data_IF_373026193461
#
_entry.id   IF_373026193461
#
_cell.length_a   1.000
_cell.length_b   1.000
_cell.length_c   1.000
_cell.angle_alpha   90.00
_cell.angle_beta   90.00
_cell.angle_gamma   90.00
#
_symmetry.space_group_name_H-M   'P 1'
#
loop_
_entity.id
_entity.type
_entity.pdbx_description
1 polymer ?
#
# COMPACT_ATOMS: atom_id res chain seq x y z
N UNK A 1 -45.01 -3.50 14.36
CA UNK A 1 -43.94 -3.24 15.05
C UNK A 1 -42.45 -3.82 14.25
N UNK A 2 -41.83 -3.58 13.08
CA UNK A 2 -41.29 -3.88 12.26
C UNK A 2 -39.71 -3.60 12.91
N UNK A 3 -39.05 -5.02 13.06
CA UNK A 3 -37.79 -4.37 13.68
C UNK A 3 -36.83 -4.02 12.28
N UNK A 4 -36.44 -2.48 12.14
CA UNK A 4 -35.30 -1.95 11.13
C UNK A 4 -33.57 -3.10 11.63
N UNK A 5 -33.61 -3.70 10.98
CA UNK A 5 -32.38 -4.27 10.25
C UNK A 5 -31.69 -3.01 9.73
N UNK A 6 -31.12 -2.12 9.82
CA UNK A 6 -30.24 -1.22 9.39
C UNK A 6 -29.40 -1.97 8.45
N UNK A 7 -28.73 -1.89 7.73
CA UNK A 7 -28.21 -2.73 6.21
C UNK A 7 -26.55 -2.36 6.87
N UNK A 8 -26.01 -2.95 8.03
CA UNK A 8 -24.57 -3.09 7.86
C UNK A 8 -24.28 -3.55 6.45
N UNK A 9 -24.33 -2.65 5.21
CA UNK A 9 -23.23 -2.85 4.26
C UNK A 9 -21.87 -2.97 4.47
N UNK A 10 -21.35 -4.21 3.91
CA UNK A 10 -20.41 -4.50 4.33
C UNK A 10 -19.25 -3.94 3.40
N UNK A 11 -18.62 -3.07 4.33
CA UNK A 11 -17.50 -2.11 3.90
C UNK A 11 -15.87 -2.51 3.44
N UNK A 12 -16.50 -2.80 2.20
CA UNK A 12 -15.60 -3.24 1.58
C UNK A 12 -13.92 -2.20 1.18
N UNK A 13 -12.92 -2.96 1.99
CA UNK A 13 -11.76 -2.19 1.77
C UNK A 13 -10.87 -2.30 0.72
N UNK A 14 -9.98 -1.54 -0.02
CA UNK A 14 -8.93 -1.95 -0.23
C UNK A 14 -7.52 -1.72 0.33
N UNK A 15 -6.67 -2.56 0.07
CA UNK A 15 -5.28 -2.67 0.79
C UNK A 15 -4.57 -2.68 -0.40
N UNK A 16 -3.14 -1.80 -0.02
CA UNK A 16 -2.60 -1.77 -1.13
C UNK A 16 -1.36 -2.19 -0.46
N UNK A 17 -0.60 -3.20 -0.75
CA UNK A 17 0.18 -4.40 -0.62
C UNK A 17 1.66 -3.84 -0.97
N UNK A 18 2.50 -3.46 -0.34
CA UNK A 18 4.02 -3.10 -1.19
C UNK A 18 5.35 -3.76 -0.49
N UNK A 19 4.73 -4.48 0.38
CA UNK A 19 6.31 -5.17 1.07
C UNK A 19 5.45 -7.02 1.47
N UNK A 20 6.14 -7.21 2.34
CA UNK A 20 5.66 -8.97 2.84
C UNK A 20 4.65 -9.04 2.23
N UNK A 21 3.52 -8.27 1.97
CA UNK A 21 2.25 -8.65 1.75
C UNK A 21 1.86 -8.91 0.41
N UNK A 22 3.16 -8.74 -0.91
CA UNK A 22 2.89 -9.04 -1.72
C UNK A 22 3.14 -10.78 -2.37
N UNK A 23 3.14 -11.10 -0.98
CA UNK A 23 3.11 -12.79 -1.29
C UNK A 23 2.35 -13.47 -0.90
N UNK A 24 1.40 -14.02 -2.14
CA UNK A 24 -0.02 -14.74 -2.01
C UNK A 24 0.37 -15.62 -0.67
N UNK A 25 1.24 -16.70 -0.86
CA UNK A 25 1.28 -17.25 0.48
C UNK A 25 1.17 -16.45 1.68
N UNK A 26 1.61 -15.42 2.23
CA UNK A 26 1.47 -14.92 3.16
C UNK A 26 0.43 -14.09 3.68
N UNK A 27 -0.35 -13.77 2.67
CA UNK A 27 -1.98 -13.36 2.34
C UNK A 27 -2.88 -14.24 2.61
N UNK A 28 -2.51 -15.35 1.86
CA UNK A 28 -3.56 -16.67 2.19
C UNK A 28 -3.65 -16.99 3.69
N UNK A 29 -2.38 -16.75 4.89
CA UNK A 29 -2.20 -17.11 5.93
C UNK A 29 -3.03 -15.49 6.55
N UNK A 30 -2.42 -14.63 6.53
CA UNK A 30 -2.90 -13.30 7.20
C UNK A 30 -4.54 -12.72 7.13
N UNK A 31 -5.00 -13.07 6.18
CA UNK A 31 -6.20 -12.86 5.74
C UNK A 31 -6.95 -13.76 4.29
N UNK A 32 -7.08 -14.98 4.78
CA UNK A 32 -7.63 -15.56 4.06
C UNK A 32 -8.68 -15.73 2.91
N UNK A 33 -9.87 -14.18 3.39
CA UNK A 33 -11.20 -14.16 2.65
C UNK A 33 -10.68 -12.85 1.71
N UNK A 34 -9.54 -12.35 1.91
CA UNK A 34 -9.16 -11.29 1.40
C UNK A 34 -8.22 -11.39 -0.32
N UNK A 35 -9.01 -11.87 -0.95
CA UNK A 35 -8.14 -12.10 -2.51
C UNK A 35 -7.53 -10.62 -3.53
N UNK A 36 -6.50 -11.18 -3.89
CA UNK A 36 -5.88 -10.26 -5.08
C UNK A 36 -6.81 -9.87 -6.05
N UNK A 37 -6.77 -8.57 -6.21
CA UNK A 37 -7.92 -7.79 -6.63
C UNK A 37 -6.88 -7.43 -8.10
N UNK A 38 -5.91 -6.34 -8.08
CA UNK A 38 -5.09 -6.15 -9.48
C UNK A 38 -3.71 -5.57 -8.68
N UNK A 39 -3.02 -5.35 -9.91
CA UNK A 39 -1.83 -4.63 -9.77
C UNK A 39 -2.17 -2.90 -9.87
N UNK A 40 -1.66 -2.57 -8.88
CA UNK A 40 -2.04 -1.11 -8.66
C UNK A 40 -0.27 -0.18 -8.51
N UNK A 41 -0.75 1.31 -8.94
CA UNK A 41 0.55 2.17 -8.34
C UNK A 41 0.10 3.47 -8.19
N UNK A 42 1.43 3.73 -7.02
CA UNK A 42 0.60 4.24 -6.16
C UNK A 42 2.18 5.93 -6.15
N UNK A 43 1.65 6.99 -7.05
CA UNK A 43 2.23 8.16 -7.65
C UNK A 43 3.26 9.07 -6.69
N UNK A 44 4.28 9.38 -6.72
CA UNK A 44 4.99 10.37 -5.85
C UNK A 44 4.95 9.47 -4.14
N UNK A 45 5.38 8.42 -4.16
CA UNK A 45 5.81 7.90 -3.31
C UNK A 45 7.01 7.26 -3.51
N UNK A 46 7.80 6.93 -3.00
CA UNK A 46 9.44 5.61 -3.31
C UNK A 46 9.03 4.79 -1.51
N UNK A 47 9.67 3.80 -2.35
CA UNK A 47 10.21 2.71 -1.42
C UNK A 47 11.48 2.41 -0.77
N UNK A 48 11.47 2.26 0.04
CA UNK A 48 12.70 1.30 1.12
C UNK A 48 12.53 0.71 2.01
N UNK A 49 13.96 0.35 2.36
CA UNK A 49 13.63 -0.57 3.47
C UNK A 49 14.06 0.38 4.78
N UNK A 50 13.81 0.51 5.67
CA UNK A 50 13.79 1.59 6.82
C UNK A 50 14.80 0.84 7.81
N UNK A 51 15.33 1.56 8.46
CA UNK A 51 16.21 1.36 9.54
C UNK A 51 16.16 0.59 10.49
N UNK A 52 14.87 -0.42 10.77
CA UNK A 52 14.65 -1.57 11.38
C UNK A 52 14.55 -2.90 10.46
N UNK A 53 14.79 -2.71 9.25
CA UNK A 53 14.62 -3.81 8.21
C UNK A 53 13.47 -4.03 7.75
N UNK A 54 12.60 -3.34 7.64
CA UNK A 54 11.44 -3.36 7.25
C UNK A 54 10.80 -2.42 5.58
N UNK A 55 10.27 -3.01 4.84
CA UNK A 55 9.32 -2.35 3.83
C UNK A 55 8.75 -1.15 4.22
N UNK A 56 9.11 0.12 3.45
CA UNK A 56 8.05 1.00 4.15
C UNK A 56 7.89 2.56 2.24
N UNK A 57 6.72 3.20 2.36
CA UNK A 57 6.83 3.82 1.45
C UNK A 57 6.93 5.66 2.18
N UNK A 58 7.99 6.36 1.57
CA UNK A 58 7.85 7.58 2.00
C UNK A 58 7.74 8.96 0.93
N UNK A 59 6.79 9.75 1.03
CA UNK A 59 6.42 10.90 0.08
C UNK A 59 7.67 11.89 -0.32
N UNK A 60 7.64 11.88 -1.57
CA UNK A 60 8.64 12.42 -2.21
C UNK A 60 8.45 14.02 -2.08
N UNK A 61 9.32 14.82 -1.63
CA UNK A 61 8.96 16.09 -2.08
C UNK A 61 9.87 16.30 -3.15
N UNK A 62 9.36 16.88 -4.22
CA UNK A 62 9.66 17.38 -5.76
C UNK A 62 10.69 18.02 -5.12
N UNK A 63 10.43 19.14 -4.31
CA UNK A 63 11.71 20.01 -4.30
C UNK A 63 13.26 19.37 -4.15
N UNK A 64 13.27 18.52 -3.44
CA UNK A 64 14.38 17.46 -2.83
C UNK A 64 14.68 16.81 -3.61
N UNK A 65 14.54 16.41 -4.96
CA UNK A 65 14.83 15.51 -5.80
C UNK A 65 15.99 15.93 -6.82
N UNK A 66 17.04 15.74 -6.03
CA UNK A 66 18.39 16.30 -7.18
C UNK A 66 18.61 15.05 -8.04
N UNK A 67 18.45 15.18 -9.37
CA UNK A 67 18.43 13.90 -10.73
C UNK A 67 19.90 13.63 -9.59
N UNK A 68 19.51 12.05 -9.63
CA UNK A 68 20.67 11.20 -9.06
C UNK A 68 21.27 10.90 -10.59
N UNK A 69 22.70 11.23 -10.37
CA UNK A 69 23.79 10.56 -11.41
C UNK A 69 24.25 9.38 -11.06
N UNK A 70 23.35 8.41 -11.57
CA UNK A 70 23.19 6.98 -12.31
C UNK A 70 23.55 6.07 -13.32
N UNK A 71 23.97 4.99 -13.54
CA UNK A 71 23.50 4.20 -14.88
C UNK A 71 22.01 4.32 -15.49
N UNK A 72 21.23 4.28 -14.60
CA UNK A 72 19.91 4.17 -14.83
C UNK A 72 19.38 5.68 -15.24
N UNK A 73 18.81 5.60 -16.88
CA UNK A 73 17.99 6.76 -16.85
C UNK A 73 17.08 7.19 -16.24
N UNK A 74 17.19 8.43 -15.83
CA UNK A 74 16.33 9.33 -14.93
C UNK A 74 14.90 8.97 -15.45
N UNK A 75 13.85 7.81 -14.21
CA UNK A 75 12.59 7.85 -14.93
C UNK A 75 12.06 9.52 -14.71
N UNK A 76 11.32 9.74 -15.27
CA UNK A 76 10.65 10.84 -15.08
C UNK A 76 9.93 11.04 -14.39
N UNK A 77 9.95 12.21 -13.64
CA UNK A 77 9.70 12.33 -11.62
C UNK A 77 7.80 12.08 -11.93
N UNK A 78 7.42 12.12 -13.42
CA UNK A 78 6.24 11.74 -13.21
C UNK A 78 5.09 10.47 -13.12
N UNK A 79 6.41 9.52 -13.61
CA UNK A 79 6.54 7.94 -13.60
C UNK A 79 6.76 7.59 -12.11
N UNK A 80 7.65 8.46 -11.40
CA UNK A 80 8.14 8.00 -10.08
C UNK A 80 6.72 7.68 -9.25
N UNK A 81 6.76 6.15 -8.28
CA UNK A 81 6.13 5.89 -7.40
C UNK A 81 6.38 4.66 -7.08
N UNK A 82 4.75 3.50 -6.46
CA UNK A 82 5.32 2.56 -6.04
C UNK A 82 4.37 1.62 -6.67
N UNK A 83 4.74 0.64 -6.86
CA UNK A 83 4.00 -0.27 -7.84
C UNK A 83 3.92 -1.32 -6.47
N UNK A 84 2.22 -2.22 -6.59
CA UNK A 84 1.61 -2.75 -5.44
C UNK A 84 0.80 -3.22 -5.58
N UNK A 85 0.00 -4.76 -4.94
CA UNK A 85 -1.03 -5.34 -5.38
C UNK A 85 -2.15 -4.99 -4.66
N UNK A 86 -3.24 -4.47 -5.04
CA UNK A 86 -4.73 -4.70 -4.74
C UNK A 86 -5.34 -5.34 -3.87
N UNK A 87 -5.80 -5.60 -3.15
CA UNK A 87 -6.38 -6.99 -2.01
C UNK A 87 -7.60 -6.32 -1.55
N UNK A 88 -8.85 -7.04 -1.55
CA UNK A 88 -10.25 -6.48 -1.27
C UNK A 88 -10.35 -7.19 0.60
N UNK A 89 -10.26 -6.53 1.58
CA UNK A 89 -10.08 -6.81 2.40
C UNK A 89 -11.70 -6.93 3.49
N UNK A 90 -11.59 -8.07 3.95
CA UNK A 90 -13.05 -7.67 5.02
C UNK A 90 -12.70 -7.45 6.39
N UNK A 91 -13.80 -7.07 6.97
CA UNK A 91 -13.53 -6.63 8.55
C UNK A 91 -12.71 -7.49 8.77
N UNK A 92 -12.70 -8.78 9.24
CA UNK A 92 -11.72 -9.65 9.80
C UNK A 92 -9.98 -9.42 9.71
N UNK A 93 -10.15 -10.10 8.61
CA UNK A 93 -9.08 -9.69 7.61
C UNK A 93 -8.39 -8.39 7.84
N UNK A 94 -8.61 -7.32 7.94
CA UNK A 94 -8.11 -6.04 8.48
C UNK A 94 -7.98 -5.85 9.84
N UNK A 95 -8.74 -6.61 10.55
CA UNK A 95 -8.09 -6.51 12.25
C UNK A 95 -7.13 -7.22 12.13
N UNK A 96 -6.86 -7.93 11.71
CA UNK A 96 -5.58 -9.45 11.34
C UNK A 96 -4.35 -9.00 11.17
N UNK A 97 -4.78 -7.83 9.60
CA UNK A 97 -3.24 -7.05 9.62
C UNK A 97 -3.25 -5.98 10.19
N UNK A 98 -3.80 -5.26 11.14
CA UNK A 98 -3.58 -4.50 12.36
C UNK A 98 -2.89 -4.98 13.28
N UNK A 99 -2.66 -5.76 13.77
CA UNK A 99 -1.85 -6.75 14.30
C UNK A 99 -0.78 -6.68 13.86
N UNK A 100 -0.40 -7.79 12.68
CA UNK A 100 0.62 -8.13 12.00
C UNK A 100 1.16 -6.81 11.65
N UNK A 101 0.55 -5.63 11.07
CA UNK A 101 1.52 -4.46 10.85
C UNK A 101 2.08 -3.53 12.29
N UNK A 102 1.67 -4.20 13.37
CA UNK A 102 2.00 -3.20 14.87
C UNK A 102 1.02 -1.96 14.65
N UNK A 103 0.03 -2.09 14.28
CA UNK A 103 -0.64 -1.10 14.50
C UNK A 103 -0.73 -0.73 16.28
N UNK A 104 -0.80 0.47 16.70
CA UNK A 104 -0.46 1.93 16.44
C UNK A 104 1.38 2.66 16.39
N UNK A 105 2.33 1.17 16.82
CA UNK A 105 3.50 1.62 17.58
C UNK A 105 4.18 1.74 16.70
N UNK A 106 4.42 0.82 15.62
CA UNK A 106 4.99 0.55 13.90
C UNK A 106 4.58 1.09 13.06
N UNK A 107 3.18 0.99 12.59
CA UNK A 107 2.77 1.46 11.43
C UNK A 107 1.66 2.28 11.27
N UNK A 108 1.06 3.36 10.74
CA UNK A 108 -0.01 4.21 10.89
C UNK A 108 -0.93 3.56 9.43
N UNK A 109 -2.09 3.62 9.65
CA UNK A 109 -3.31 3.53 8.41
C UNK A 109 -3.18 4.87 7.37
N UNK A 110 -3.30 4.63 6.35
CA UNK A 110 -3.50 5.67 5.63
C UNK A 110 -4.07 5.70 4.33
N UNK A 111 -5.13 6.39 4.14
CA UNK A 111 -5.35 6.10 2.77
C UNK A 111 -5.19 7.07 1.44
N UNK A 112 -4.44 6.64 0.79
CA UNK A 112 -3.12 7.04 -0.82
C UNK A 112 -4.37 6.54 -1.67
N UNK A 113 -4.64 7.51 -2.63
CA UNK A 113 -5.15 7.25 -3.84
C UNK A 113 -4.12 6.40 -4.62
N UNK A 114 -4.56 4.98 -5.55
CA UNK A 114 -3.49 4.66 -6.15
C UNK A 114 -4.55 4.39 -7.38
N UNK A 115 -3.44 3.82 -8.68
CA UNK A 115 -4.03 4.07 -10.21
C UNK A 115 -3.97 2.57 -9.74
N UNK A 116 -5.19 1.86 -10.24
CA UNK A 116 -5.62 0.55 -10.21
C UNK A 116 -5.61 -0.20 -11.69
N UNK A 117 -4.83 -1.03 -12.35
CA UNK A 117 -4.64 -1.40 -13.59
C UNK A 117 -5.75 -2.41 -13.56
N UNK A 118 -6.49 -2.42 -15.25
CA UNK A 118 -7.28 -2.96 -15.17
C UNK A 118 -7.10 -4.14 -16.95
N UNK A 119 -7.74 -5.11 -17.03
CA UNK A 119 -7.09 -5.60 -18.43
C UNK A 119 -7.54 -4.74 -19.62
N UNK A 120 -8.16 -3.54 -19.81
CA UNK A 120 -8.77 -3.34 -20.24
C UNK A 120 -8.28 -1.70 -20.90
N UNK A 121 -7.44 -1.12 -19.82
CA UNK A 121 -6.90 0.00 -20.19
C UNK A 121 -5.78 0.58 -19.19
N UNK A 122 -5.09 0.92 -20.20
CA UNK A 122 -3.30 1.51 -19.46
C UNK A 122 -3.45 2.86 -18.66
N UNK A 123 -4.86 3.52 -19.20
CA UNK A 123 -4.74 4.83 -18.21
C UNK A 123 -5.33 4.37 -17.25
N UNK A 124 -5.43 3.08 -16.30
CA UNK A 124 -5.55 2.58 -15.05
C UNK A 124 -6.98 4.04 -14.16
N UNK A 125 -7.81 3.42 -13.20
CA UNK A 125 -8.44 4.01 -12.66
C UNK A 125 -7.91 4.42 -11.15
N UNK A 126 -8.24 5.64 -10.59
CA UNK A 126 -7.90 6.02 -9.55
C UNK A 126 -9.05 5.07 -8.61
N UNK A 127 -8.04 5.28 -7.54
CA UNK A 127 -9.10 3.96 -6.63
C UNK A 127 -8.41 4.48 -5.05
N UNK A 128 -9.01 4.59 -3.59
CA UNK A 128 -8.66 4.85 -2.30
C UNK A 128 -8.37 3.72 -1.78
N UNK A 129 -7.18 3.55 -1.34
CA UNK A 129 -6.59 2.22 -0.81
C UNK A 129 -5.86 2.28 0.94
N UNK A 130 -6.18 1.64 1.64
CA UNK A 130 -5.82 1.38 2.74
C UNK A 130 -4.23 1.45 2.86
N UNK A 131 -3.36 1.92 3.18
CA UNK A 131 -1.72 1.42 3.31
C UNK A 131 -1.21 1.34 4.82
N UNK A 132 -0.76 0.56 5.06
CA UNK A 132 -0.06 1.00 6.40
C UNK A 132 1.32 1.67 6.26
N UNK A 133 1.67 2.81 6.57
CA UNK A 133 3.02 3.99 6.89
C UNK A 133 3.57 3.95 7.87
N UNK A 134 5.04 3.77 8.16
CA UNK A 134 5.82 4.13 9.20
C UNK A 134 6.12 5.17 8.83
N UNK A 135 5.74 6.61 9.38
CA UNK A 135 5.83 8.07 8.94
C UNK A 135 6.79 8.59 10.10
N UNK A 136 7.33 7.50 11.02
CA UNK A 136 8.21 8.04 12.27
C UNK A 136 9.79 7.62 11.09
N UNK A 137 9.78 6.59 11.17
CA UNK A 137 11.13 6.05 10.59
C UNK A 137 11.00 5.83 9.05
N UNK A 138 11.61 7.07 8.19
CA UNK A 138 11.54 7.70 6.99
C UNK A 138 12.75 7.67 6.39
N UNK A 139 14.19 7.53 7.34
CA UNK A 139 15.50 6.80 6.63
C UNK A 139 16.05 5.72 6.01
N UNK A 140 16.61 5.65 4.71
CA UNK A 140 16.80 4.68 4.65
C UNK A 140 17.58 3.92 5.37
N UNK A 141 17.82 2.50 5.81
CA UNK A 141 19.00 2.15 6.24
C UNK A 141 20.20 1.40 5.60
N UNK A 142 21.71 2.22 5.02
CA UNK A 142 22.71 1.76 4.43
C UNK A 142 23.25 0.87 4.39
N UNK A 143 22.83 -0.53 5.83
CA UNK A 143 23.55 -1.50 6.20
C UNK A 143 22.87 -2.70 5.64
N UNK A 144 22.04 -2.82 4.53
CA UNK A 144 21.57 -3.58 3.85
C UNK A 144 21.42 -3.73 2.27
#
# INVERSE_FOLDING_TARGET
MGTKKEDEATKEVLYFAYGSNLSPTQMQYRCPNSPPVALAHLPGWTWLINERGYANIVRIDRKTLQAQKGPVNAVPTADHGVYGVLYKLDLKDETMLDVCEGVSWAYKKSYLEATKFTDQSLAGEKVKALNYVDFQRVAFNPEI
#
